data_IF_280307744019
#
_entry.id   IF_280307744019
#
_cell.length_a   1.000
_cell.length_b   1.000
_cell.length_c   1.000
_cell.angle_alpha   90.00
_cell.angle_beta   90.00
_cell.angle_gamma   90.00
#
_symmetry.space_group_name_H-M   'P 1'
#
loop_
_entity.id
_entity.type
_entity.pdbx_description
1 polymer ?
#
# COMPACT_ATOMS: atom_id res chain seq x y z
N UNK A 1 1.94 12.88 16.83
CA UNK A 1 1.00 13.12 16.85
C UNK A 1 -0.09 11.69 17.65
N UNK A 2 0.54 10.60 17.45
CA UNK A 2 -0.19 9.55 18.18
C UNK A 2 0.09 9.59 19.74
N UNK A 3 0.95 9.64 19.43
CA UNK A 3 1.47 9.90 21.59
C UNK A 3 0.36 11.07 21.74
N UNK A 4 0.70 12.85 21.03
CA UNK A 4 0.24 13.67 21.55
C UNK A 4 -1.74 13.54 21.88
N UNK A 5 -2.21 12.42 20.96
CA UNK A 5 -3.70 12.59 20.99
C UNK A 5 -3.63 11.79 22.30
N UNK A 6 -3.00 10.14 22.29
CA UNK A 6 -3.18 9.39 23.54
C UNK A 6 -2.64 10.08 24.96
N UNK A 7 -1.72 11.10 24.97
CA UNK A 7 -1.45 11.73 25.83
C UNK A 7 -2.65 13.00 26.55
N UNK A 8 -2.88 13.79 25.77
CA UNK A 8 -4.33 14.28 26.04
C UNK A 8 -5.24 13.62 26.42
N UNK A 9 -5.81 12.73 25.92
CA UNK A 9 -6.93 11.67 26.36
C UNK A 9 -6.68 11.01 27.85
N UNK A 10 -5.50 11.00 27.82
CA UNK A 10 -5.47 10.31 29.46
C UNK A 10 -4.56 11.24 30.25
N UNK A 11 -4.57 12.48 30.09
CA UNK A 11 -4.13 13.57 31.42
C UNK A 11 -5.50 14.95 31.42
N UNK A 12 -6.15 15.03 30.04
CA UNK A 12 -7.60 15.91 30.27
C UNK A 12 -8.97 15.41 29.64
N UNK A 13 -9.00 14.24 29.41
CA UNK A 13 -9.81 13.23 28.60
C UNK A 13 -10.42 14.07 27.30
N UNK A 14 -9.82 15.41 26.56
CA UNK A 14 -9.65 15.85 25.72
C UNK A 14 -9.21 15.18 24.10
N UNK A 15 -10.07 15.03 23.14
CA UNK A 15 -10.11 14.55 21.90
C UNK A 15 -9.76 15.73 21.35
N UNK A 16 -7.95 14.95 20.49
CA UNK A 16 -7.41 16.38 19.69
C UNK A 16 -8.05 15.95 17.83
N UNK A 17 -8.46 16.47 17.32
CA UNK A 17 -8.69 16.65 16.18
C UNK A 17 -7.62 16.52 14.83
N UNK A 18 -8.42 16.27 14.36
CA UNK A 18 -7.44 16.36 12.40
C UNK A 18 -7.09 17.64 12.67
N UNK A 19 -7.95 19.03 12.62
CA UNK A 19 -7.70 20.00 12.36
C UNK A 19 -6.50 20.94 13.57
N UNK A 20 -6.60 20.11 14.89
CA UNK A 20 -5.61 20.48 15.67
C UNK A 20 -4.81 19.97 14.94
N UNK A 21 -4.30 18.63 14.94
CA UNK A 21 -2.82 18.16 15.13
C UNK A 21 -2.64 18.65 12.89
N UNK A 22 -3.01 19.34 12.34
CA UNK A 22 -2.70 20.24 11.18
C UNK A 22 -2.24 21.38 11.47
N UNK A 23 -2.72 22.32 12.50
CA UNK A 23 -2.53 23.51 13.08
C UNK A 23 -1.08 23.33 13.51
N UNK A 24 -0.88 21.99 14.80
CA UNK A 24 0.41 21.79 15.60
C UNK A 24 1.55 21.65 13.94
N UNK A 25 0.74 20.65 12.91
CA UNK A 25 2.30 20.44 12.42
C UNK A 25 2.98 21.81 11.80
N UNK A 26 2.11 22.40 11.05
CA UNK A 26 2.37 24.21 11.23
C UNK A 26 3.05 24.52 11.69
N UNK A 27 2.74 24.27 13.26
CA UNK A 27 3.65 25.36 14.06
C UNK A 27 5.32 24.67 13.88
N UNK A 28 4.79 23.12 14.36
CA UNK A 28 6.32 22.23 14.17
C UNK A 28 7.08 22.84 13.59
N UNK A 29 6.78 23.08 12.14
CA UNK A 29 7.49 23.28 10.79
C UNK A 29 8.35 24.70 11.09
N UNK A 30 8.24 25.36 12.12
CA UNK A 30 8.72 26.74 12.58
C UNK A 30 9.94 26.80 13.81
N UNK A 31 9.79 25.57 13.98
CA UNK A 31 11.13 25.41 15.09
C UNK A 31 12.32 24.88 14.34
N UNK A 32 13.60 24.72 14.63
CA UNK A 32 14.59 24.49 13.96
C UNK A 32 14.76 22.90 14.10
N UNK A 33 14.56 22.36 14.93
CA UNK A 33 14.57 20.89 15.49
C UNK A 33 13.62 19.86 14.09
N UNK A 34 13.02 20.86 13.77
CA UNK A 34 11.70 19.91 12.71
C UNK A 34 11.95 20.35 11.39
N UNK A 35 12.98 21.55 10.91
CA UNK A 35 12.92 21.88 10.00
C UNK A 35 13.42 20.68 8.36
N UNK A 36 13.17 19.59 8.85
CA UNK A 36 13.44 18.71 7.89
C UNK A 36 12.13 18.31 7.48
N UNK A 37 10.79 18.52 8.44
CA UNK A 37 9.36 18.29 7.93
C UNK A 37 9.41 19.44 6.68
N UNK A 38 9.80 20.29 6.27
CA UNK A 38 10.23 21.53 5.35
C UNK A 38 10.42 20.34 3.79
N UNK A 39 11.56 19.49 4.06
CA UNK A 39 12.09 18.61 2.70
C UNK A 39 10.97 17.73 2.50
N UNK A 40 9.74 17.23 3.43
CA UNK A 40 9.04 16.32 2.72
C UNK A 40 7.78 16.99 2.56
N UNK A 41 6.90 16.16 1.64
CA UNK A 41 5.77 16.54 0.68
C UNK A 41 4.58 17.29 1.90
N UNK A 42 4.03 18.48 1.74
CA UNK A 42 3.28 18.59 3.07
C UNK A 42 2.07 17.71 2.56
N UNK A 43 1.83 17.38 1.19
CA UNK A 43 0.71 16.46 1.05
C UNK A 43 0.86 15.15 1.75
N UNK A 44 1.38 14.90 2.17
CA UNK A 44 1.78 13.33 2.22
C UNK A 44 2.34 13.59 4.15
N UNK A 45 2.86 15.08 4.50
CA UNK A 45 2.29 14.82 5.92
C UNK A 45 0.78 14.66 6.64
N UNK A 46 -0.04 15.60 5.60
CA UNK A 46 -0.93 16.35 5.93
C UNK A 46 -1.95 14.41 5.61
N UNK A 47 -2.03 14.05 4.56
CA UNK A 47 -2.30 12.45 4.20
C UNK A 47 -2.30 11.68 5.63
N UNK A 48 -0.85 11.37 6.32
CA UNK A 48 -0.44 10.39 7.17
C UNK A 48 -1.58 11.11 8.76
N UNK A 49 -1.56 12.45 8.88
CA UNK A 49 -2.41 12.94 9.52
C UNK A 49 -3.67 12.20 9.72
N UNK A 50 -4.82 12.44 8.51
CA UNK A 50 -5.45 11.83 8.16
C UNK A 50 -5.76 10.93 8.00
N UNK A 51 -4.92 9.92 8.20
CA UNK A 51 -4.86 8.02 7.94
C UNK A 51 -4.94 7.81 9.80
N UNK A 52 -4.14 9.21 10.61
CA UNK A 52 -4.33 8.32 12.36
C UNK A 52 -5.48 8.97 12.27
N UNK A 53 -6.55 10.05 11.68
CA UNK A 53 -7.53 10.41 12.24
C UNK A 53 -8.65 9.64 11.80
N UNK A 54 -8.56 8.36 10.53
CA UNK A 54 -9.59 7.41 10.13
C UNK A 54 -9.12 6.53 11.10
N UNK A 55 -8.09 6.15 11.62
CA UNK A 55 -7.84 4.88 12.11
C UNK A 55 -8.39 4.96 13.50
N UNK A 56 -8.48 6.15 14.39
CA UNK A 56 -9.43 6.34 15.43
C UNK A 56 -10.78 6.53 14.97
N UNK A 57 -10.90 6.92 14.54
CA UNK A 57 -12.78 6.66 13.76
C UNK A 57 -13.17 4.97 13.24
N UNK A 58 -12.04 4.29 13.07
CA UNK A 58 -12.29 2.66 12.49
C UNK A 58 -12.23 2.33 14.19
N UNK A 59 -11.77 2.63 14.93
CA UNK A 59 -11.30 1.72 16.16
C UNK A 59 -12.75 2.49 17.18
N UNK A 60 -13.13 3.76 17.48
CA UNK A 60 -14.44 3.85 17.98
C UNK A 60 -15.41 3.49 17.21
N UNK A 61 -15.67 3.06 15.43
CA UNK A 61 -16.59 2.37 15.11
C UNK A 61 -16.69 0.71 15.58
N UNK A 62 -15.71 0.54 16.03
CA UNK A 62 -15.33 -1.43 16.56
C UNK A 62 -14.87 -1.86 15.40
N UNK A 63 -14.16 -1.25 14.04
CA UNK A 63 -13.96 -2.05 12.71
C UNK A 63 -12.68 -2.24 12.70
N UNK A 64 -11.62 -1.47 13.94
CA UNK A 64 -10.16 -1.87 14.00
C UNK A 64 -9.86 -2.08 15.44
N UNK A 65 -8.61 -2.29 15.44
CA UNK A 65 -7.89 -2.12 16.64
C UNK A 65 -7.21 -0.66 17.14
N UNK A 66 -6.68 -0.69 18.27
CA UNK A 66 -6.06 0.52 18.38
C UNK A 66 -5.25 1.01 17.89
N UNK A 67 -4.83 2.66 17.16
CA UNK A 67 -3.70 2.80 16.51
C UNK A 67 -2.74 2.38 17.18
N UNK A 68 -1.28 1.76 16.19
CA UNK A 68 -0.07 1.79 16.94
C UNK A 68 0.97 2.77 15.72
N UNK A 69 2.30 2.85 16.83
CA UNK A 69 3.14 3.42 16.25
C UNK A 69 4.00 2.44 15.11
N UNK A 70 4.21 3.03 13.93
CA UNK A 70 4.64 2.67 12.72
C UNK A 70 6.25 2.30 12.97
N UNK A 71 6.79 0.61 12.51
CA UNK A 71 7.84 0.54 13.16
C UNK A 71 8.49 0.70 11.62
N UNK A 72 9.97 1.28 12.20
CA UNK A 72 11.16 1.28 10.99
C UNK A 72 11.36 -0.20 10.92
N UNK A 73 11.02 -1.20 11.28
CA UNK A 73 11.55 -2.38 11.06
C UNK A 73 10.68 -3.40 10.03
N UNK A 74 9.12 -2.28 9.77
CA UNK A 74 8.58 -3.17 8.90
C UNK A 74 8.90 -2.20 7.33
N UNK A 75 8.92 -3.54 6.56
CA UNK A 75 9.39 -3.81 5.21
C UNK A 75 8.54 -3.00 3.89
N UNK A 76 7.19 -3.25 4.32
CA UNK A 76 6.39 -2.71 3.69
C UNK A 76 5.95 -1.30 4.06
N UNK A 77 6.20 -0.22 3.45
CA UNK A 77 6.49 1.28 3.63
C UNK A 77 5.46 2.05 2.44
N UNK A 78 4.69 2.58 3.01
CA UNK A 78 3.64 3.19 1.69
C UNK A 78 3.56 4.32 2.24
N UNK A 79 3.01 6.02 1.43
CA UNK A 79 3.03 7.55 1.91
C UNK A 79 1.90 7.57 0.77
N UNK A 80 1.04 8.36 0.80
CA UNK A 80 -0.06 8.89 -0.55
C UNK A 80 -0.05 10.59 -0.45
N UNK A 81 0.12 10.96 -1.59
CA UNK A 81 0.38 12.70 -1.73
C UNK A 81 -0.84 12.67 -2.56
N UNK A 82 -1.78 14.02 -2.17
CA UNK A 82 -2.44 14.18 -3.52
C UNK A 82 -1.76 15.03 -4.65
N UNK A 83 -2.32 15.50 -5.52
CA UNK A 83 -2.13 16.36 -6.73
C UNK A 83 -2.39 17.70 -6.72
N UNK A 84 -1.91 18.24 -6.05
CA UNK A 84 -1.75 19.53 -5.97
C UNK A 84 -0.77 20.51 -6.91
N UNK A 85 -2.08 21.68 -7.73
CA UNK A 85 -1.03 22.09 -8.91
C UNK A 85 -0.61 21.77 -10.26
N UNK A 86 -0.80 20.18 -10.10
CA UNK A 86 -0.39 19.38 -10.90
C UNK A 86 1.55 19.11 -10.97
N UNK A 87 1.54 18.81 -9.62
CA UNK A 87 2.59 18.62 -8.86
C UNK A 87 3.00 17.13 -9.46
N UNK A 88 1.71 16.03 -9.97
CA UNK A 88 1.94 14.67 -9.83
C UNK A 88 1.88 14.43 -11.42
N UNK A 89 2.41 14.77 -12.32
CA UNK A 89 2.54 14.34 -13.27
C UNK A 89 3.28 13.03 -14.29
N UNK A 90 2.63 12.63 -15.87
CA UNK A 90 3.91 11.43 -16.16
C UNK A 90 4.48 12.14 -17.41
N UNK A 91 5.74 12.21 -17.22
CA UNK A 91 6.34 12.56 -18.38
C UNK A 91 7.32 11.34 -19.20
N UNK A 92 6.62 11.11 -20.79
CA UNK A 92 7.18 9.52 -21.43
C UNK A 92 7.33 8.64 -20.28
N UNK A 93 8.45 8.33 -19.87
CA UNK A 93 8.80 6.94 -18.98
C UNK A 93 8.65 7.65 -17.42
N UNK A 94 8.79 8.72 -17.29
CA UNK A 94 8.93 8.88 -15.79
C UNK A 94 7.77 9.66 -14.95
N UNK A 95 7.68 9.60 -13.90
CA UNK A 95 6.60 10.15 -12.97
C UNK A 95 7.06 11.61 -12.63
N UNK A 96 6.94 12.37 -12.30
CA UNK A 96 7.44 13.70 -11.21
C UNK A 96 6.03 13.29 -10.40
N UNK A 97 6.92 13.61 -9.32
CA UNK A 97 6.82 13.48 -7.63
C UNK A 97 7.07 14.60 -6.75
N UNK A 98 6.13 15.61 -6.12
CA UNK A 98 6.86 16.64 -4.96
C UNK A 98 7.99 16.30 -4.13
N UNK A 99 9.03 17.18 -4.48
CA UNK A 99 10.03 16.90 -3.84
C UNK A 99 10.87 15.95 -3.86
N UNK A 100 10.58 14.37 -4.51
CA UNK A 100 11.67 13.68 -5.12
C UNK A 100 11.68 13.59 -6.94
N UNK A 101 10.72 14.89 -7.40
CA UNK A 101 11.26 15.13 -8.89
C UNK A 101 10.95 14.35 -9.93
N UNK A 102 11.52 14.38 -10.96
CA UNK A 102 11.04 12.83 -11.45
C UNK A 102 12.16 11.30 -11.50
N UNK A 103 11.00 10.49 -11.39
CA UNK A 103 11.47 8.64 -11.19
C UNK A 103 11.42 8.40 -12.43
N UNK A 104 12.18 7.53 -13.23
CA UNK A 104 11.49 6.61 -14.05
C UNK A 104 10.70 5.94 -13.50
N UNK A 105 9.78 5.15 -14.61
CA UNK A 105 8.50 3.71 -14.27
C UNK A 105 8.45 3.24 -15.12
N UNK A 106 7.80 1.87 -15.06
CA UNK A 106 7.46 0.89 -16.18
C UNK A 106 5.99 1.15 -15.99
N UNK A 107 5.31 1.96 -16.77
CA UNK A 107 4.06 2.28 -16.65
C UNK A 107 3.25 0.84 -17.60
N UNK A 108 1.96 0.37 -16.37
CA UNK A 108 2.10 -1.05 -16.65
C UNK A 108 0.48 -0.61 -17.55
N UNK A 109 -0.10 0.61 -17.50
CA UNK A 109 -1.59 0.78 -18.84
C UNK A 109 -1.09 2.69 -19.04
N UNK A 110 -1.62 2.46 -19.78
CA UNK A 110 -2.46 3.91 -20.45
C UNK A 110 -3.29 4.58 -19.48
N UNK A 111 -3.55 5.78 -19.58
CA UNK A 111 -4.81 6.30 -18.94
C UNK A 111 -4.66 8.13 -19.90
N UNK A 112 -6.37 7.67 -19.71
CA UNK A 112 -7.06 9.34 -20.25
C UNK A 112 -7.86 9.88 -18.65
N UNK A 113 -6.88 11.02 -18.37
CA UNK A 113 -7.92 11.25 -17.12
C UNK A 113 -6.91 12.37 -16.16
N UNK A 114 -7.55 12.69 -15.32
CA UNK A 114 -7.14 13.48 -13.96
C UNK A 114 -6.33 12.78 -13.04
N UNK A 115 -4.83 13.08 -13.11
CA UNK A 115 -4.32 12.39 -11.61
C UNK A 115 -5.17 13.13 -10.43
N UNK A 116 -5.64 12.52 -9.86
CA UNK A 116 -5.93 12.90 -8.36
C UNK A 116 -5.24 12.92 -7.19
N UNK A 117 -4.24 11.53 -7.15
CA UNK A 117 -3.36 11.30 -5.73
C UNK A 117 -2.46 10.59 -6.53
N UNK A 118 -1.35 9.70 -5.67
CA UNK A 118 -0.16 9.22 -6.03
C UNK A 118 -0.04 8.29 -4.67
N UNK A 119 -0.22 6.91 -4.31
CA UNK A 119 0.39 6.22 -3.55
C UNK A 119 1.84 5.57 -3.83
N UNK A 120 3.28 5.95 -3.22
CA UNK A 120 4.11 5.12 -3.68
C UNK A 120 4.64 3.81 -2.28
N UNK A 121 4.70 2.87 -2.57
CA UNK A 121 4.93 1.90 -1.59
C UNK A 121 5.96 1.20 -2.38
N UNK A 122 6.55 1.13 -0.61
CA UNK A 122 8.11 -0.40 -1.07
C UNK A 122 8.20 -1.54 -0.55
N UNK A 123 7.77 -2.56 -1.20
CA UNK A 123 7.36 -3.89 -0.39
C UNK A 123 8.32 -4.65 -0.17
N UNK A 124 8.43 -5.67 0.80
CA UNK A 124 9.53 -6.65 1.46
C UNK A 124 10.43 -7.11 0.50
N UNK A 125 10.27 -7.23 -1.39
CA UNK A 125 11.19 -7.54 -1.87
C UNK A 125 12.14 -6.50 -1.69
N UNK A 126 12.26 -4.86 -1.72
CA UNK A 126 12.57 -3.91 -2.02
C UNK A 126 12.37 -3.05 -3.46
N UNK A 127 10.99 -3.41 -3.73
CA UNK A 127 10.95 -3.13 -4.83
C UNK A 127 9.74 -1.72 -4.78
N UNK A 128 9.59 -0.98 -5.85
CA UNK A 128 9.04 0.45 -5.35
C UNK A 128 8.14 0.34 -6.28
N UNK A 129 6.58 0.42 -6.28
CA UNK A 129 5.50 0.42 -6.64
C UNK A 129 4.49 1.78 -6.42
N UNK A 130 4.21 2.86 -7.69
CA UNK A 130 3.11 3.73 -7.46
C UNK A 130 1.99 2.81 -8.13
N UNK A 131 0.68 3.25 -6.86
CA UNK A 131 -0.56 3.82 -7.75
C UNK A 131 -1.01 4.90 -7.49
N UNK A 132 -1.96 5.24 -9.18
CA UNK A 132 -2.25 6.43 -9.44
C UNK A 132 -3.71 6.06 -9.25
N UNK A 133 -4.48 7.21 -8.37
CA UNK A 133 -5.83 7.69 -8.61
C UNK A 133 -6.07 8.72 -9.50
N UNK A 134 -6.80 8.04 -10.33
CA UNK A 134 -7.20 9.16 -11.85
C UNK A 134 -8.58 9.21 -11.72
N UNK A 135 -8.91 10.31 -11.95
CA UNK A 135 -10.21 10.82 -12.69
C UNK A 135 -10.81 11.15 -14.23
N UNK A 136 -11.59 9.69 -14.62
CA UNK A 136 -12.12 9.18 -15.47
C UNK A 136 -12.99 10.29 -15.92
N UNK A 137 -13.68 10.46 -17.23
CA UNK A 137 -14.86 10.60 -18.03
C UNK A 137 -15.71 9.73 -17.39
N UNK A 138 -16.83 9.85 -17.20
CA UNK A 138 -18.37 8.92 -17.27
C UNK A 138 -18.35 7.71 -18.19
N UNK A 139 -18.37 8.44 -19.33
CA UNK A 139 -18.56 7.90 -20.60
C UNK A 139 -17.73 6.51 -20.97
N UNK A 140 -16.36 6.57 -20.13
CA UNK A 140 -15.10 5.52 -19.78
C UNK A 140 -15.99 4.50 -19.21
N UNK A 141 -16.61 4.77 -18.30
CA UNK A 141 -17.45 3.48 -17.51
C UNK A 141 -18.41 2.92 -17.69
N UNK A 142 -19.16 2.51 -18.88
CA UNK A 142 -20.17 2.20 -19.64
C UNK A 142 -19.79 0.46 -19.03
N UNK A 143 -20.97 -0.10 -18.36
CA UNK A 143 -21.46 -1.41 -18.09
C UNK A 143 -21.15 -2.21 -19.24
N UNK A 144 -20.96 -3.28 -19.91
CA UNK A 144 -20.94 -3.97 -20.57
C UNK A 144 -21.13 -5.11 -20.07
N UNK A 145 -22.17 -5.13 -18.55
CA UNK A 145 -22.94 -6.37 -18.83
C UNK A 145 -24.29 -6.38 -19.40
N UNK A 146 -24.45 -7.78 -20.04
CA UNK A 146 -25.41 -8.10 -21.28
C UNK A 146 -26.77 -8.68 -19.96
N UNK A 147 -26.60 -8.32 -18.48
CA UNK A 147 -27.61 -9.18 -17.76
C UNK A 147 -27.50 -10.24 -17.75
N UNK A 148 -26.49 -11.05 -18.14
CA UNK A 148 -26.58 -12.41 -17.74
C UNK A 148 -26.03 -12.54 -16.24
N UNK A 149 -26.69 -13.71 -15.96
CA UNK A 149 -25.78 -14.82 -14.31
C UNK A 149 -24.96 -15.55 -14.42
N UNK A 150 -24.47 -16.02 -13.87
CA UNK A 150 -23.63 -17.06 -13.76
C UNK A 150 -23.21 -17.70 -12.03
N UNK A 151 -23.70 -18.82 -12.24
CA UNK A 151 -23.36 -19.31 -10.62
C UNK A 151 -22.38 -19.62 -10.39
N UNK A 152 -21.32 -19.82 -9.54
CA UNK A 152 -19.83 -20.20 -9.69
C UNK A 152 -19.75 -21.00 -8.30
N UNK A 153 -19.47 -22.01 -8.44
CA UNK A 153 -18.99 -23.06 -6.95
C UNK A 153 -17.85 -22.97 -7.11
N UNK A 154 -17.20 -22.91 -5.90
CA UNK A 154 -15.63 -22.74 -5.29
C UNK A 154 -15.06 -23.87 -5.04
N UNK A 155 -14.62 -25.03 -5.44
CA UNK A 155 -14.37 -26.20 -4.84
C UNK A 155 -12.42 -26.62 -4.61
N UNK A 156 -12.12 -27.88 -3.80
CA UNK A 156 -10.63 -28.17 -3.33
C UNK A 156 -10.26 -28.29 -4.38
N UNK A 157 -10.74 -29.11 -5.18
CA UNK A 157 -10.26 -30.47 -6.21
C UNK A 157 -10.55 -29.78 -7.59
N UNK A 158 -11.36 -28.90 -7.99
CA UNK A 158 -11.27 -28.01 -8.92
C UNK A 158 -11.40 -26.57 -8.53
N UNK A 159 -10.13 -25.48 -9.06
CA UNK A 159 -10.90 -24.15 -8.70
C UNK A 159 -12.01 -23.55 -8.53
N UNK A 160 -12.71 -23.36 -9.49
CA UNK A 160 -14.10 -23.30 -9.31
C UNK A 160 -15.06 -23.84 -10.54
N UNK A 161 -16.17 -24.38 -10.42
CA UNK A 161 -17.38 -25.06 -11.42
C UNK A 161 -18.20 -23.91 -11.64
N UNK A 162 -18.58 -23.58 -12.74
CA UNK A 162 -19.62 -22.67 -13.15
C UNK A 162 -21.22 -23.63 -13.69
N UNK A 163 -22.36 -22.93 -13.64
CA UNK A 163 -24.26 -23.20 -13.92
C UNK A 163 -23.75 -23.70 -15.40
N UNK A 164 -23.14 -23.09 -16.41
CA UNK A 164 -23.19 -23.38 -17.48
C UNK A 164 -21.71 -25.20 -17.99
N UNK A 165 -21.41 -25.64 -16.60
CA UNK A 165 -20.58 -26.86 -16.64
C UNK A 165 -19.22 -26.65 -17.64
N UNK A 166 -18.69 -25.52 -16.77
CA UNK A 166 -17.30 -25.32 -17.37
C UNK A 166 -16.45 -25.60 -15.90
N UNK A 167 -15.40 -26.06 -15.92
CA UNK A 167 -14.48 -26.60 -14.51
C UNK A 167 -13.52 -26.12 -14.84
N UNK A 168 -12.38 -25.24 -14.40
CA UNK A 168 -11.42 -24.49 -13.32
C UNK A 168 -10.38 -25.34 -12.68
N UNK A 169 -9.62 -26.08 -13.11
CA UNK A 169 -8.38 -27.04 -12.58
C UNK A 169 -7.78 -26.07 -11.39
N UNK A 170 -7.54 -26.46 -10.29
CA UNK A 170 -7.08 -26.11 -9.38
C UNK A 170 -5.44 -25.79 -9.26
N UNK A 171 -4.79 -24.90 -9.55
CA UNK A 171 -3.08 -24.74 -10.41
C UNK A 171 -2.02 -25.24 -8.85
N UNK A 172 -2.87 -25.48 -7.69
CA UNK A 172 -2.02 -25.65 -6.33
C UNK A 172 -0.87 -24.70 -6.19
N UNK A 173 -0.70 -23.62 -6.87
CA UNK A 173 0.36 -22.92 -6.53
C UNK A 173 1.38 -22.81 -5.68
N UNK A 174 1.00 -22.61 -4.56
CA UNK A 174 1.48 -22.86 -3.00
C UNK A 174 2.12 -24.38 -2.92
N UNK A 175 1.84 -25.18 -3.00
CA UNK A 175 1.93 -27.02 -2.92
C UNK A 175 3.44 -26.87 -3.64
N UNK A 176 3.18 -26.35 -5.57
CA UNK A 176 4.37 -26.30 -6.52
C UNK A 176 5.72 -25.71 -5.46
N UNK A 177 5.38 -24.36 -4.87
CA UNK A 177 6.72 -23.46 -4.54
C UNK A 177 6.87 -23.93 -2.86
N UNK A 178 6.11 -24.46 -2.45
CA UNK A 178 6.80 -24.84 -0.89
C UNK A 178 8.15 -25.21 -0.57
N UNK A 179 8.24 -26.45 -1.44
CA UNK A 179 10.31 -26.42 -1.25
C UNK A 179 10.83 -25.45 -1.34
N UNK A 180 10.78 -24.56 -2.07
CA UNK A 180 11.66 -23.71 -2.88
C UNK A 180 11.23 -22.69 -1.44
N UNK A 181 9.96 -22.46 -1.03
CA UNK A 181 10.12 -21.32 0.04
C UNK A 181 10.59 -22.03 1.30
N UNK A 182 10.59 -23.05 1.98
CA UNK A 182 11.16 -23.59 2.61
C UNK A 182 12.83 -23.68 3.06
N UNK A 183 13.09 -23.94 1.77
CA UNK A 183 14.63 -23.74 1.61
C UNK A 183 15.00 -22.10 1.98
N UNK A 184 14.25 -21.30 1.56
CA UNK A 184 14.72 -20.03 1.75
C UNK A 184 14.56 -19.67 2.95
N UNK A 185 13.33 -20.20 4.02
CA UNK A 185 12.74 -19.68 4.91
C UNK A 185 14.09 -20.56 5.96
N UNK A 186 14.40 -21.75 5.81
CA UNK A 186 15.60 -22.38 6.62
C UNK A 186 16.83 -21.94 6.62
N UNK A 187 17.17 -21.23 5.30
CA UNK A 187 18.89 -20.01 5.16
C UNK A 187 18.78 -18.63 6.07
N UNK A 188 17.40 -18.42 5.71
CA UNK A 188 17.22 -16.99 6.90
C UNK A 188 16.89 -17.56 7.68
N UNK A 189 16.64 -18.65 8.76
CA UNK A 189 17.22 -18.91 9.80
C UNK A 189 18.00 -19.31 10.98
N UNK A 190 18.56 -19.46 9.73
CA UNK A 190 20.41 -19.67 10.17
C UNK A 190 21.46 -18.69 10.15
N UNK A 191 20.68 -17.56 9.74
CA UNK A 191 21.68 -15.97 9.44
C UNK A 191 21.26 -15.53 10.88
N UNK A 192 22.81 -14.83 11.31
CA UNK A 192 22.86 -14.40 12.24
C UNK A 192 21.44 -12.75 12.42
N UNK A 193 21.22 -12.77 13.71
CA UNK A 193 19.83 -11.64 13.60
C UNK A 193 20.88 -10.39 13.59
N UNK A 194 20.09 -9.14 13.07
CA UNK A 194 20.64 -8.08 12.63
C UNK A 194 22.37 -7.89 11.53
N UNK A 195 22.59 -8.75 10.89
CA UNK A 195 23.45 -9.21 9.74
C UNK A 195 23.32 -8.80 8.52
N UNK A 196 24.50 -8.40 8.14
CA UNK A 196 24.04 -7.77 6.59
C UNK A 196 23.35 -9.13 5.51
N UNK A 197 23.85 -10.17 5.79
CA UNK A 197 23.89 -11.69 5.41
C UNK A 197 22.52 -12.24 5.25
N UNK A 198 22.10 -12.10 6.46
CA UNK A 198 20.57 -12.28 7.28
C UNK A 198 19.37 -11.12 6.43
N UNK A 199 19.45 -9.89 6.15
CA UNK A 199 18.88 -8.99 5.67
C UNK A 199 18.93 -9.27 3.99
N UNK A 200 20.25 -9.86 3.11
CA UNK A 200 20.09 -10.35 2.02
C UNK A 200 19.10 -11.50 1.69
N UNK A 201 19.14 -12.22 3.34
CA UNK A 201 18.36 -13.76 3.29
C UNK A 201 16.88 -13.46 3.28
N UNK A 202 16.67 -12.49 3.72
CA UNK A 202 15.27 -12.33 3.81
C UNK A 202 14.49 -11.24 2.82
N UNK A 203 15.40 -10.59 2.18
CA UNK A 203 15.01 -10.14 0.62
C UNK A 203 14.68 -11.51 -0.42
N UNK A 204 15.75 -12.45 -0.17
CA UNK A 204 15.17 -13.84 -0.91
C UNK A 204 13.71 -14.42 -0.54
N UNK A 205 13.46 -14.23 0.82
CA UNK A 205 12.41 -15.49 1.55
C UNK A 205 10.99 -13.97 0.35
N UNK A 206 11.28 -12.82 0.67
CA UNK A 206 9.97 -12.17 0.47
C UNK A 206 10.06 -12.14 -1.21
N UNK A 207 11.07 -12.30 -1.77
CA UNK A 207 11.02 -12.63 -3.60
C UNK A 207 9.93 -13.59 -3.65
N UNK A 208 10.08 -15.28 -3.16
CA UNK A 208 9.36 -16.47 -3.21
C UNK A 208 8.35 -15.62 -3.05
N UNK A 209 7.69 -14.85 -1.28
CA UNK A 209 6.30 -14.54 -1.41
C UNK A 209 5.95 -13.90 -2.55
N UNK A 210 6.38 -12.71 -2.94
CA UNK A 210 6.10 -12.22 -4.25
C UNK A 210 5.88 -12.91 -5.54
N UNK A 211 6.52 -13.84 -5.95
CA UNK A 211 6.43 -14.77 -6.52
C UNK A 211 5.22 -15.71 -6.36
N UNK A 212 4.97 -15.85 -5.89
CA UNK A 212 3.75 -16.89 -5.44
C UNK A 212 2.22 -15.91 -5.42
N UNK A 213 2.43 -14.84 -4.83
CA UNK A 213 1.31 -13.63 -5.17
C UNK A 213 1.35 -13.40 -6.13
N UNK A 214 2.05 -13.52 -7.38
CA UNK A 214 1.79 -12.74 -9.12
C UNK A 214 1.50 -13.69 -9.23
N UNK A 215 1.93 -14.90 -9.27
CA UNK A 215 1.34 -16.45 -10.22
C UNK A 215 -0.40 -16.33 -9.60
N UNK A 216 -0.77 -16.11 -8.38
CA UNK A 216 -1.88 -16.49 -7.91
C UNK A 216 -2.75 -15.39 -8.18
N UNK A 217 -2.51 -14.14 -8.64
CA UNK A 217 -3.13 -12.78 -9.25
C UNK A 217 -3.07 -13.26 -10.69
N UNK A 218 -2.22 -13.42 -11.54
CA UNK A 218 -2.40 -14.37 -13.26
C UNK A 218 -2.88 -14.90 -13.31
N UNK A 219 -3.13 -16.10 -12.22
CA UNK A 219 -4.43 -17.27 -12.66
C UNK A 219 -5.93 -16.20 -12.10
N UNK A 220 -6.07 -15.42 -11.11
CA UNK A 220 -7.32 -14.96 -11.09
C UNK A 220 -7.76 -13.59 -12.39
N UNK A 221 -6.84 -13.64 -12.77
CA UNK A 221 -7.00 -12.26 -14.38
C UNK A 221 -6.90 -12.88 -15.37
N UNK A 222 -7.14 -14.34 -15.56
CA UNK A 222 -7.43 -15.37 -16.47
C UNK A 222 -8.61 -15.44 -16.96
#
# INVERSE_FOLDING_TARGET
>A
FLAIRRDEWTANHKSVTYNQTSAMLTDLKKYEEYSWLKEVDSMALQESLKNLDTAYQNFFKHQSRYPRFKSKHNHSQSYRTRNQGNGIRIIGNRIKLPKIGAVKIKQSREFDGRILNATVSRDASGKYFVSLGVELDKEALLKTNDGGEIGIDVGLKEFYSDSNGNAVANPRILRRLTRKLVREQRRLSRKMPRSMNRDKARIRVARVHEHIANIRKDFLHK
#
